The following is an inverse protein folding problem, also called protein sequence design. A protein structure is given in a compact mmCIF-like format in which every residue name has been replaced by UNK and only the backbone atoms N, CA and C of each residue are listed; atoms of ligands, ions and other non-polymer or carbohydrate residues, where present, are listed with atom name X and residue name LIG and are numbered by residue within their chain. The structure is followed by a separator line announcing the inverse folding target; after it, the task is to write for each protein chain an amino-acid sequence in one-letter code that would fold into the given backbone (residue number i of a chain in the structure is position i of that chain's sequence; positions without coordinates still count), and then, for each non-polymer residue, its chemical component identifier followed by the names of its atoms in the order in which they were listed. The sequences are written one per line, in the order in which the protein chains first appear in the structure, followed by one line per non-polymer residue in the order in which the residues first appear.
data_IF_142900681791
#
_entry.id   IF_142900681791
#
_cell.length_a   1.000
_cell.length_b   1.000
_cell.length_c   1.000
_cell.angle_alpha   90.00
_cell.angle_beta   90.00
_cell.angle_gamma   90.00
#
_symmetry.space_group_name_H-M   'P 1'
#
loop_
_entity.id
_entity.type
_entity.pdbx_description
1 polymer ?
#
# COMPACT_ATOMS: atom_id res chain seq x y z
N UNK A 1 -29.02 -2.12 5.66
CA UNK A 1 -27.97 -1.67 6.80
C UNK A 1 -26.75 -1.16 6.22
N UNK A 2 -26.50 -0.73 6.51
CA UNK A 2 -25.45 0.25 6.20
C UNK A 2 -23.85 -0.08 6.05
N UNK A 3 -23.17 -0.60 4.97
CA UNK A 3 -21.95 -1.40 4.92
C UNK A 3 -21.13 0.12 5.92
N UNK A 4 -20.43 -1.14 7.72
CA UNK A 4 -19.44 -0.56 8.04
C UNK A 4 -18.35 -0.14 7.01
N UNK A 5 -18.04 1.22 6.51
CA UNK A 5 -17.14 1.68 5.49
C UNK A 5 -15.70 1.06 6.39
N UNK A 6 -14.95 0.30 5.28
CA UNK A 6 -13.79 -0.39 5.50
C UNK A 6 -12.83 0.78 5.25
N UNK A 7 -12.20 1.76 6.29
CA UNK A 7 -11.44 2.91 5.58
C UNK A 7 -9.85 2.05 4.96
N UNK A 8 -9.36 1.02 5.69
CA UNK A 8 -8.17 0.70 5.57
C UNK A 8 -8.62 -0.66 3.73
N UNK A 9 -9.14 -0.94 3.43
CA UNK A 9 -9.70 -1.69 2.47
C UNK A 9 -9.84 0.05 1.85
N UNK A 10 -10.93 0.39 1.63
CA UNK A 10 -11.38 1.39 0.85
C UNK A 10 -10.15 2.63 0.01
N UNK A 11 -8.93 2.73 1.25
CA UNK A 11 -7.61 3.67 1.21
C UNK A 11 -6.83 2.85 0.27
N UNK A 12 -6.66 1.68 0.34
CA UNK A 12 -5.76 0.83 -0.16
C UNK A 12 -6.29 0.89 -1.35
N UNK A 13 -7.22 0.56 -1.61
CA UNK A 13 -7.55 0.33 -3.53
C UNK A 13 -7.46 2.18 -4.29
N UNK A 14 -8.19 2.62 -3.22
CA UNK A 14 -7.84 4.28 -3.98
C UNK A 14 -6.18 4.22 -4.00
N UNK A 15 -5.52 4.06 -3.60
CA UNK A 15 -3.93 3.78 -3.45
C UNK A 15 -3.64 3.31 -4.83
N UNK A 16 -3.83 1.86 -4.61
CA UNK A 16 -3.50 1.06 -6.13
C UNK A 16 -3.71 1.79 -7.24
N UNK A 17 -4.95 2.43 -7.12
CA UNK A 17 -5.54 2.93 -8.42
C UNK A 17 -4.53 4.31 -8.63
N UNK A 18 -4.14 5.00 -8.14
CA UNK A 18 -2.65 5.94 -8.15
C UNK A 18 -1.43 5.47 -8.12
N UNK A 19 -0.65 4.15 -7.77
CA UNK A 19 0.14 3.75 -8.57
C UNK A 19 0.26 2.94 -9.54
N UNK A 20 -1.42 2.31 -9.99
CA UNK A 20 -1.32 1.81 -11.60
C UNK A 20 -0.97 3.38 -12.31
N UNK A 21 -1.89 4.46 -12.15
CA UNK A 21 -1.83 5.75 -13.02
C UNK A 21 -0.23 6.24 -12.92
N UNK A 22 0.35 6.59 -11.73
CA UNK A 22 2.00 6.65 -11.43
C UNK A 22 2.79 5.51 -12.52
N UNK A 23 2.65 4.53 -12.71
CA UNK A 23 3.20 3.32 -13.47
C UNK A 23 2.89 3.58 -15.00
N UNK A 24 1.97 4.04 -15.32
CA UNK A 24 1.59 4.32 -16.68
C UNK A 24 2.18 5.64 -17.46
N UNK A 25 2.13 6.92 -16.36
CA UNK A 25 3.19 8.01 -16.31
C UNK A 25 4.56 7.66 -16.50
N UNK A 26 4.97 6.79 -15.79
CA UNK A 26 6.54 6.73 -15.74
C UNK A 26 7.03 5.75 -17.18
N UNK A 27 6.08 4.63 -17.28
CA UNK A 27 6.76 3.78 -18.42
C UNK A 27 5.98 5.08 -20.06
N UNK A 28 5.32 6.06 -20.10
CA UNK A 28 4.13 6.40 -21.30
C UNK A 28 5.27 8.07 -21.47
N UNK A 29 5.48 8.48 -20.12
CA UNK A 29 6.11 9.89 -20.19
C UNK A 29 7.69 9.87 -20.16
N UNK A 30 7.98 9.19 -18.60
CA UNK A 30 9.28 9.04 -18.32
C UNK A 30 10.13 8.23 -19.01
N UNK A 31 9.77 7.26 -19.60
CA UNK A 31 10.41 5.98 -20.45
C UNK A 31 10.96 4.63 -19.56
N UNK A 32 11.08 5.13 -17.99
CA UNK A 32 11.19 4.27 -17.05
C UNK A 32 10.28 2.86 -17.36
N UNK A 33 11.07 2.09 -17.00
CA UNK A 33 10.31 0.34 -17.18
C UNK A 33 10.59 -0.55 -16.14
N UNK A 34 11.68 -0.54 -15.63
CA UNK A 34 11.82 -1.29 -14.42
C UNK A 34 11.59 -0.94 -13.03
N UNK A 35 11.83 0.00 -12.23
CA UNK A 35 10.80 0.69 -10.95
C UNK A 35 10.06 0.63 -11.10
N UNK A 36 9.08 1.36 -12.31
CA UNK A 36 7.58 1.38 -12.64
C UNK A 36 7.21 0.14 -12.09
N UNK A 37 7.39 -1.14 -12.93
CA UNK A 37 6.80 -2.87 -12.34
C UNK A 37 7.25 -3.36 -11.03
N UNK A 38 8.54 -2.80 -10.61
CA UNK A 38 8.35 -3.44 -9.14
C UNK A 38 7.11 -2.38 -8.44
N UNK A 39 7.61 -1.20 -8.46
CA UNK A 39 6.12 -0.49 -7.82
C UNK A 39 4.95 -0.72 -7.80
N UNK A 40 4.55 -1.06 -8.97
CA UNK A 40 3.04 -1.16 -9.52
C UNK A 40 2.86 -2.90 -8.80
N UNK A 41 3.88 -3.78 -8.88
CA UNK A 41 3.59 -4.82 -8.35
C UNK A 41 3.50 -4.59 -6.87
N UNK A 42 4.28 -3.88 -6.22
CA UNK A 42 4.24 -4.04 -4.34
C UNK A 42 3.08 -2.79 -4.05
N UNK A 43 2.75 -1.68 -4.96
CA UNK A 43 1.72 -0.96 -3.98
C UNK A 43 0.25 -1.70 -4.86
N UNK A 44 0.26 -2.54 -5.74
CA UNK A 44 -1.41 -2.74 -5.91
C UNK A 44 -1.54 -4.37 -5.10
N UNK A 45 -0.17 -5.13 -4.43
CA UNK A 45 -0.36 -6.20 -3.57
C UNK A 45 -0.80 -5.60 -2.26
N UNK A 46 -0.60 -4.37 -2.33
CA UNK A 46 -1.08 -3.97 -0.68
C UNK A 46 -2.23 -4.15 -0.32
N UNK A 47 -3.45 -3.41 -1.30
CA UNK A 47 -5.01 -3.86 -1.38
C UNK A 47 -5.28 -5.49 -1.68
N UNK A 48 -4.57 -5.90 -2.55
CA UNK A 48 -4.78 -7.54 -2.45
C UNK A 48 -4.54 -8.33 -1.15
N UNK A 49 -3.94 -8.06 -0.38
CA UNK A 49 -3.77 -8.94 1.18
C UNK A 49 -4.32 -8.31 1.94
N UNK A 50 -4.49 -6.73 2.01
CA UNK A 50 -5.38 -6.51 3.26
C UNK A 50 -6.86 -7.41 2.76
N UNK A 51 -7.56 -6.99 1.33
CA UNK A 51 -8.69 -7.85 0.62
C UNK A 51 -8.66 -9.51 1.21
N UNK A 52 -7.72 -9.79 1.13
CA UNK A 52 -7.54 -11.55 1.87
C UNK A 52 -7.65 -12.03 3.37
N UNK A 53 -6.93 -11.00 3.80
CA UNK A 53 -6.52 -10.58 5.54
C UNK A 53 -8.16 -10.05 5.98
N UNK A 54 -9.22 -9.75 5.43
CA UNK A 54 -10.52 -9.11 5.93
C UNK A 54 -11.62 -11.11 5.49
N UNK A 55 -10.90 -11.77 4.67
CA UNK A 55 -11.42 -13.08 4.38
C UNK A 55 -11.03 -14.47 5.59
N UNK A 56 -9.88 -13.66 5.90
CA UNK A 56 -8.90 -14.82 6.86
C UNK A 56 -9.63 -15.70 7.69
N UNK A 57 -9.64 -17.10 7.59
CA UNK A 57 -10.05 -18.22 8.34
C UNK A 57 -9.80 -17.99 10.13
N UNK A 58 -8.71 -17.33 10.33
CA UNK A 58 -8.37 -17.16 12.02
C UNK A 58 -7.83 -15.40 12.03
N UNK A 59 -7.67 -15.23 13.33
CA UNK A 59 -7.19 -14.32 13.82
C UNK A 59 -5.66 -14.11 13.23
N UNK A 60 -5.05 -15.21 13.56
CA UNK A 60 -3.79 -15.39 12.90
C UNK A 60 -3.70 -15.37 11.75
N UNK A 61 -4.55 -15.64 10.96
CA UNK A 61 -4.21 -15.67 9.15
C UNK A 61 -4.47 -14.13 8.82
N UNK A 62 -5.41 -13.06 9.56
CA UNK A 62 -5.56 -11.89 9.21
C UNK A 62 -4.50 -11.39 9.64
N UNK A 63 -3.82 -11.31 11.11
CA UNK A 63 -2.31 -10.98 10.69
C UNK A 63 -1.52 -11.04 10.09
N UNK A 64 -1.22 -12.41 9.59
CA UNK A 64 -0.52 -12.68 8.40
C UNK A 64 -0.34 -11.77 7.19
N UNK A 65 -1.62 -11.83 6.67
CA UNK A 65 -2.00 -11.43 5.85
C UNK A 65 -1.85 -9.83 5.23
N UNK A 66 -2.22 -8.97 6.74
CA UNK A 66 -1.55 -7.62 6.93
C UNK A 66 -0.42 -7.21 7.43
N UNK A 67 0.12 -8.27 8.08
CA UNK A 67 2.03 -8.37 7.98
C UNK A 67 2.33 -8.36 6.43
N UNK A 68 1.75 -8.80 6.02
CA UNK A 68 2.52 -9.15 4.37
C UNK A 68 2.49 -7.58 3.49
N UNK A 69 1.03 -6.80 3.33
CA UNK A 69 0.50 -5.92 3.39
C UNK A 69 1.04 -4.64 3.54
N UNK A 70 1.73 -4.88 5.06
CA UNK A 70 2.72 -4.01 5.79
C UNK A 70 4.17 -3.72 5.20
N UNK A 71 4.14 -5.24 4.69
CA UNK A 71 5.80 -5.19 3.85
C UNK A 71 5.78 -4.68 2.54
N UNK A 72 4.79 -5.49 1.78
CA UNK A 72 3.87 -4.31 0.65
C UNK A 72 4.81 -2.49 0.35
N UNK A 73 3.66 -2.25 1.51
CA UNK A 73 3.43 -0.46 1.78
C UNK A 73 4.97 -0.26 1.72
N UNK A 74 6.06 -0.54 3.11
CA UNK A 74 7.19 -0.57 2.91
C UNK A 74 8.38 -0.53 1.49
N UNK A 75 8.07 -1.27 0.99
CA UNK A 75 8.45 -2.18 -0.21
C UNK A 75 8.30 -0.24 -1.16
N UNK A 76 7.06 -0.61 -1.47
CA UNK A 76 6.63 1.29 -2.15
C UNK A 76 6.69 2.16 -1.49
N UNK A 77 6.82 2.28 -0.46
CA UNK A 77 7.68 3.75 0.06
C UNK A 77 9.30 3.46 -0.57
N UNK A 78 9.96 3.06 -0.38
CA UNK A 78 11.31 2.45 -0.86
C UNK A 78 11.23 2.94 -2.83
N UNK A 79 10.16 2.61 -3.12
CA UNK A 79 10.50 2.83 -4.98
C UNK A 79 9.91 4.11 -5.03
N UNK A 80 9.16 4.64 -4.03
CA UNK A 80 8.47 5.94 -4.46
C UNK A 80 10.10 6.72 -4.04
N UNK A 81 10.59 6.57 -3.06
CA UNK A 81 12.05 7.46 -2.68
C UNK A 81 13.14 7.27 -3.57
N UNK A 82 13.57 6.42 -4.40
CA UNK A 82 14.34 5.72 -6.03
C UNK A 82 14.04 6.61 -6.66
N UNK A 83 12.90 6.76 -6.85
CA UNK A 83 12.10 7.36 -8.23
C UNK A 83 12.42 8.98 -7.91
N UNK A 84 11.87 9.24 -6.93
CA UNK A 84 12.61 11.11 -6.78
C UNK A 84 13.96 11.16 -6.51
N UNK A 85 14.67 10.67 -5.72
CA UNK A 85 16.07 10.31 -5.57
C UNK A 85 16.70 10.14 -7.04
N UNK A 86 16.40 9.93 -8.20
CA UNK A 86 16.77 9.58 -9.39
C UNK A 86 16.10 10.74 -10.17
N UNK A 87 15.32 11.66 -10.07
CA UNK A 87 14.36 13.06 -10.96
C UNK A 87 13.00 12.47 -11.72
N UNK A 88 12.52 11.08 -11.74
CA UNK A 88 11.78 10.20 -12.64
C UNK A 88 10.43 11.37 -11.71
N UNK A 89 10.41 11.21 -10.21
CA UNK A 89 9.09 12.47 -9.89
C UNK A 89 9.47 13.69 -9.33
N UNK A 90 9.36 14.65 -9.32
CA UNK A 90 9.20 15.73 -8.97
C UNK A 90 8.80 15.80 -7.33
N UNK A 91 9.16 16.89 -6.37
CA UNK A 91 8.91 16.86 -4.86
C UNK A 91 7.35 16.84 -4.79
N UNK A 92 6.44 17.56 -5.71
CA UNK A 92 5.05 17.78 -5.78
C UNK A 92 4.26 16.33 -5.74
N UNK A 93 4.85 15.49 -6.75
CA UNK A 93 4.73 14.50 -7.51
C UNK A 93 4.58 13.65 -5.97
N UNK A 94 5.91 13.77 -5.61
CA UNK A 94 6.31 12.49 -4.29
C UNK A 94 6.03 12.71 -3.42
N UNK A 95 5.71 14.05 -2.84
CA UNK A 95 5.16 14.21 -1.79
C UNK A 95 4.23 13.98 -1.65
N UNK A 96 2.80 14.39 -2.36
CA UNK A 96 1.38 13.40 -2.43
C UNK A 96 1.35 12.17 -2.98
N UNK A 97 2.31 11.17 -3.70
CA UNK A 97 1.55 9.79 -3.45
C UNK A 97 2.74 8.89 -1.99
N UNK A 98 3.88 9.22 -2.05
CA UNK A 98 3.78 9.36 -0.46
C UNK A 98 3.62 9.68 0.88
N UNK A 99 3.14 10.91 0.60
CA UNK A 99 2.39 10.69 2.49
C UNK A 99 0.79 9.49 2.10
N UNK A 100 0.22 9.36 0.90
CA UNK A 100 -0.75 8.28 0.96
C UNK A 100 -0.46 6.90 1.92
N UNK A 101 0.87 6.93 0.78
CA UNK A 101 1.86 5.18 1.65
C UNK A 101 2.30 5.75 2.86
N UNK A 102 2.26 6.52 3.59
CA UNK A 102 2.64 6.68 5.11
C UNK A 102 1.38 6.33 5.06
N UNK A 103 0.48 6.86 5.17
CA UNK A 103 -0.87 6.69 5.50
C UNK A 103 -1.37 5.60 5.66
N UNK A 104 -0.78 5.07 4.86
CA UNK A 104 -1.69 3.62 4.84
C UNK A 104 -0.83 2.33 5.62
N UNK A 105 0.44 2.62 5.68
CA UNK A 105 1.21 1.78 6.58
C UNK A 105 1.40 1.94 8.26
N UNK A 106 0.69 3.59 8.46
CA UNK A 106 0.57 3.18 10.21
C UNK A 106 -1.05 2.82 10.39
N UNK A 107 -1.78 3.18 9.00
CA UNK A 107 -2.91 2.47 9.39
C UNK A 107 -3.29 1.02 9.27
N UNK A 108 -2.29 0.10 8.71
CA UNK A 108 -1.59 -1.45 8.56
C UNK A 108 -1.52 -1.36 10.20
N UNK A 109 -0.21 -1.03 10.59
CA UNK A 109 0.39 -1.24 11.88
C UNK A 109 -0.66 -0.96 13.04
N UNK A 110 -1.07 -0.08 12.84
CA UNK A 110 -2.67 0.31 13.59
C UNK A 110 -3.34 -1.10 14.03
N UNK A 111 -4.17 -1.34 12.97
CA UNK A 111 -5.02 -2.28 12.93
C UNK A 111 -4.25 -4.11 13.42
N UNK A 112 -2.94 -4.16 12.98
CA UNK A 112 -2.32 -4.98 13.46
C UNK A 112 -1.59 -5.37 15.01
N UNK A 113 -1.99 -3.88 15.71
CA UNK A 113 -1.18 -3.83 16.91
C UNK A 113 -2.16 -4.32 17.89
N UNK A 114 -3.61 -3.54 17.19
CA UNK A 114 -4.91 -3.46 17.78
C UNK A 114 -5.47 -4.87 18.10
N UNK A 115 -5.65 -5.90 16.64
CA UNK A 115 -5.80 -7.46 16.53
C UNK A 115 -4.67 -8.04 17.46
N UNK A 116 -3.63 -7.91 17.63
CA UNK A 116 -2.47 -8.32 18.69
C UNK A 116 -2.84 -8.30 20.30
N UNK A 117 -3.16 -7.01 20.36
CA UNK A 117 -3.36 -6.95 22.32
C UNK A 117 -5.16 -7.95 22.21
N UNK A 118 -6.09 -7.69 21.50
CA UNK A 118 -7.28 -8.46 21.73
C UNK A 118 -7.55 -9.99 21.67
N UNK A 119 -6.37 -10.80 21.35
CA UNK A 119 -6.07 -11.98 21.52
C UNK A 119 -5.34 -12.22 22.49
N UNK A 120 -4.73 -11.49 22.82
CA UNK A 120 -3.56 -11.40 24.89
C UNK A 120 -4.08 -11.48 25.36
N UNK A 121 -5.60 -11.17 25.61
CA UNK A 121 -7.23 -10.88 26.81
C UNK A 121 -7.94 -12.09 26.32
#
# INVERSE_FOLDING_TARGET
MAQKTNITKDKSFAFAIRIINLEQYLRRIKKETVLSRQLLRSGTSIGANIREGYNAESDADFIHKLGIAQKECDETCYWLELLNATNYLDEKQFVSIYADAEALLKIIKSVILTKKKNRTL
#
